data_IF_928373673710
#
_entry.id   IF_928373673710
#
_cell.length_a   1.000
_cell.length_b   1.000
_cell.length_c   1.000
_cell.angle_alpha   90.00
_cell.angle_beta   90.00
_cell.angle_gamma   90.00
#
_symmetry.space_group_name_H-M   'P 1'
#
loop_
_entity.id
_entity.type
_entity.pdbx_description
1 polymer ?
#
# COMPACT_ATOMS: atom_id res chain seq x y z
N UNK A 1 -12.28 5.84 -31.45
CA UNK A 1 -11.42 4.64 -31.10
C UNK A 1 -12.34 3.43 -30.63
N UNK A 2 -12.04 2.55 -31.19
CA UNK A 2 -12.46 1.64 -31.03
C UNK A 2 -11.22 0.43 -30.00
N UNK A 3 -11.96 -0.04 -28.38
CA UNK A 3 -11.05 -0.28 -27.57
C UNK A 3 -11.13 -1.85 -27.36
N UNK A 4 -10.00 -2.57 -27.61
CA UNK A 4 -10.59 -3.94 -27.80
C UNK A 4 -10.14 -4.15 -25.92
N UNK A 5 -11.25 -5.02 -25.37
CA UNK A 5 -11.68 -5.08 -24.15
C UNK A 5 -9.99 -6.07 -23.86
N UNK A 6 -9.79 -5.39 -22.45
CA UNK A 6 -9.15 -6.57 -21.51
C UNK A 6 -9.10 -8.30 -21.58
N UNK A 7 -7.82 -8.73 -22.14
CA UNK A 7 -8.50 -10.22 -21.29
C UNK A 7 -9.47 -10.25 -20.44
N UNK A 8 -10.24 -11.16 -19.90
CA UNK A 8 -11.32 -11.09 -18.93
C UNK A 8 -11.39 -12.76 -18.83
N UNK A 9 -10.66 -13.65 -17.48
CA UNK A 9 -11.14 -14.90 -17.80
C UNK A 9 -11.85 -14.94 -16.25
N UNK A 10 -12.73 -15.51 -15.93
CA UNK A 10 -13.80 -15.73 -14.91
C UNK A 10 -13.50 -17.05 -14.45
N UNK A 11 -13.10 -17.71 -14.62
CA UNK A 11 -12.65 -19.74 -13.89
C UNK A 11 -11.24 -19.34 -13.21
N UNK A 12 -10.10 -18.20 -13.83
CA UNK A 12 -8.98 -17.73 -12.74
C UNK A 12 -8.95 -16.83 -12.08
N UNK A 13 -10.17 -16.04 -12.14
CA UNK A 13 -10.72 -14.87 -11.38
C UNK A 13 -11.35 -15.88 -9.40
N UNK A 14 -12.30 -16.73 -10.36
CA UNK A 14 -12.95 -17.45 -9.22
C UNK A 14 -12.16 -18.59 -8.58
N UNK A 15 -10.97 -19.00 -9.09
CA UNK A 15 -9.75 -19.93 -8.64
C UNK A 15 -9.05 -18.85 -7.85
N UNK A 16 -8.76 -17.80 -8.33
CA UNK A 16 -7.83 -16.71 -7.16
C UNK A 16 -8.40 -16.31 -6.39
N UNK A 17 -9.78 -16.68 -6.22
CA UNK A 17 -10.76 -15.84 -5.36
C UNK A 17 -10.93 -16.80 -4.17
N UNK A 18 -11.13 -18.36 -4.76
CA UNK A 18 -11.46 -19.08 -3.44
C UNK A 18 -9.63 -19.57 -2.53
N UNK A 19 -8.59 -19.07 -3.71
CA UNK A 19 -7.67 -19.14 -2.53
C UNK A 19 -6.84 -18.24 -1.93
N UNK A 20 -7.13 -16.99 -2.09
CA UNK A 20 -6.33 -15.70 -1.77
C UNK A 20 -7.18 -14.89 -1.16
N UNK A 21 -8.65 -15.10 -1.38
CA UNK A 21 -9.64 -14.00 -0.44
C UNK A 21 -9.39 -13.85 0.98
N UNK A 22 -9.60 -14.98 1.67
CA UNK A 22 -9.70 -15.46 3.17
C UNK A 22 -8.49 -14.81 3.66
N UNK A 23 -7.29 -15.72 2.97
CA UNK A 23 -6.11 -15.13 3.59
C UNK A 23 -5.64 -13.81 3.75
N UNK A 24 -6.03 -13.06 2.53
CA UNK A 24 -5.83 -11.58 2.21
C UNK A 24 -6.86 -10.86 3.71
N UNK A 25 -7.86 -11.51 3.78
CA UNK A 25 -9.14 -10.50 4.68
C UNK A 25 -8.03 -10.93 5.84
N UNK A 26 -7.98 -12.04 6.92
CA UNK A 26 -6.85 -12.46 7.50
C UNK A 26 -5.43 -11.72 7.63
N UNK A 27 -5.21 -11.45 6.79
CA UNK A 27 -4.00 -10.62 6.69
C UNK A 27 -4.05 -9.04 7.00
N UNK A 28 -5.14 -8.58 6.47
CA UNK A 28 -5.64 -7.11 6.88
C UNK A 28 -6.10 -7.25 8.18
N UNK A 29 -6.78 -8.03 8.85
CA UNK A 29 -7.37 -8.23 10.23
C UNK A 29 -5.95 -8.12 11.48
N UNK A 30 -4.85 -8.63 10.61
CA UNK A 30 -4.37 -8.76 12.03
C UNK A 30 -3.28 -7.72 12.36
N UNK A 31 -3.66 -6.51 11.73
CA UNK A 31 -3.13 -5.14 12.51
C UNK A 31 -1.34 -5.08 12.45
N UNK A 32 -0.93 -5.72 11.54
CA UNK A 32 0.15 -6.00 11.25
C UNK A 32 1.23 -4.60 10.88
N UNK A 33 2.22 -4.32 10.86
CA UNK A 33 3.32 -3.24 10.40
C UNK A 33 3.13 -3.32 9.14
N UNK A 34 3.18 -2.32 8.37
CA UNK A 34 3.53 -2.24 6.41
C UNK A 34 4.37 -3.10 6.33
N UNK A 35 5.16 -3.34 6.58
CA UNK A 35 6.50 -4.02 6.18
C UNK A 35 5.92 -5.82 6.58
N UNK A 36 5.44 -6.19 7.74
CA UNK A 36 5.13 -7.49 7.46
C UNK A 36 3.69 -7.76 6.95
N UNK A 37 2.77 -7.47 6.77
CA UNK A 37 1.60 -7.16 6.03
C UNK A 37 1.99 -7.00 4.54
N UNK A 38 3.32 -6.82 3.78
CA UNK A 38 3.68 -6.44 2.60
C UNK A 38 4.43 -7.95 2.25
N UNK A 39 4.95 -8.44 3.25
CA UNK A 39 5.71 -9.44 3.23
C UNK A 39 4.55 -10.71 3.09
N UNK A 40 3.91 -10.36 3.79
CA UNK A 40 2.23 -11.54 4.36
C UNK A 40 1.68 -11.48 2.60
N UNK A 41 1.29 -10.52 2.29
CA UNK A 41 0.81 -10.45 0.89
C UNK A 41 1.54 -10.87 -0.25
N UNK A 42 2.68 -10.96 -0.36
CA UNK A 42 3.96 -11.54 -1.01
C UNK A 42 3.59 -13.04 -1.04
N UNK A 43 4.17 -13.41 0.33
CA UNK A 43 4.03 -15.02 -0.17
C UNK A 43 2.29 -15.59 -0.36
N UNK A 44 1.28 -15.02 0.15
CA UNK A 44 -0.21 -15.69 -0.42
C UNK A 44 0.44 -15.48 -2.20
N UNK A 45 0.46 -14.39 -2.69
CA UNK A 45 0.59 -14.38 -3.93
C UNK A 45 1.68 -15.48 -4.49
N UNK A 46 2.90 -15.47 -4.32
CA UNK A 46 4.32 -16.75 -4.40
C UNK A 46 3.09 -17.44 -4.37
N UNK A 47 2.70 -18.16 -3.27
CA UNK A 47 1.40 -19.13 -3.00
C UNK A 47 0.77 -19.51 -3.75
N UNK A 48 0.07 -18.64 -4.10
CA UNK A 48 -1.08 -18.74 -5.76
C UNK A 48 -0.44 -18.74 -6.88
N UNK A 49 1.00 -18.19 -7.49
CA UNK A 49 1.31 -18.70 -8.05
C UNK A 49 2.18 -20.38 -8.27
N UNK A 50 2.37 -20.86 -7.32
CA UNK A 50 2.83 -22.00 -7.16
C UNK A 50 1.63 -23.05 -7.48
N UNK A 51 0.31 -22.69 -7.77
CA UNK A 51 -0.58 -23.37 -7.72
C UNK A 51 -0.88 -23.83 -9.55
N UNK A 52 0.19 -22.99 -10.52
CA UNK A 52 -0.15 -22.71 -11.95
C UNK A 52 1.23 -23.82 -12.00
N UNK A 53 1.04 -24.15 -13.12
CA UNK A 53 2.36 -24.64 -13.79
C UNK A 53 3.01 -23.39 -14.82
N UNK A 54 4.18 -23.71 -14.85
CA UNK A 54 5.26 -22.74 -15.58
C UNK A 54 4.78 -22.00 -17.23
N UNK A 55 4.09 -23.10 -18.06
CA UNK A 55 3.73 -23.03 -18.84
C UNK A 55 2.16 -21.85 -18.60
N UNK A 56 1.34 -22.42 -17.84
CA UNK A 56 -0.16 -21.82 -17.73
C UNK A 56 0.39 -20.39 -17.18
N UNK A 57 1.25 -20.06 -16.40
CA UNK A 57 1.91 -19.23 -15.99
C UNK A 57 2.53 -18.18 -17.04
N UNK A 58 3.15 -18.80 -17.88
CA UNK A 58 3.76 -17.83 -18.98
C UNK A 58 2.48 -17.05 -19.74
N UNK A 59 1.02 -18.01 -20.15
CA UNK A 59 0.10 -17.38 -20.71
C UNK A 59 -0.43 -16.50 -19.97
N UNK A 60 -1.07 -16.93 -18.43
CA UNK A 60 -2.33 -15.95 -17.85
C UNK A 60 -1.52 -15.65 -16.48
N UNK A 61 -0.10 -15.48 -16.40
CA UNK A 61 0.42 -15.13 -15.31
C UNK A 61 0.33 -13.31 -15.32
N UNK A 62 0.14 -12.90 -15.85
CA UNK A 62 -0.68 -11.17 -16.26
C UNK A 62 -2.12 -11.56 -15.30
N UNK A 63 -3.08 -12.11 -15.83
CA UNK A 63 -3.87 -12.74 -15.25
C UNK A 63 -4.22 -12.75 -14.04
N UNK A 64 -3.45 -14.31 -13.52
CA UNK A 64 -3.46 -14.12 -12.34
C UNK A 64 -2.94 -13.13 -11.31
N UNK A 65 -1.87 -12.27 -11.66
CA UNK A 65 -1.74 -11.18 -10.79
C UNK A 65 -2.59 -10.11 -10.64
N UNK A 66 -3.29 -9.84 -11.87
CA UNK A 66 -4.11 -8.53 -11.75
C UNK A 66 -5.14 -9.02 -10.59
N UNK A 67 -5.86 -10.34 -10.73
CA UNK A 67 -6.51 -10.90 -10.04
C UNK A 67 -6.52 -11.25 -8.67
N UNK A 68 -5.31 -11.57 -8.52
CA UNK A 68 -5.23 -11.47 -7.02
C UNK A 68 -5.14 -9.88 -6.49
N UNK A 69 -4.08 -9.18 -6.87
CA UNK A 69 -4.57 -7.29 -6.80
C UNK A 69 -5.85 -7.36 -6.45
N UNK A 70 -6.93 -7.62 -7.71
CA UNK A 70 -8.22 -7.52 -7.15
C UNK A 70 -9.14 -7.90 -6.03
N UNK A 71 -8.79 -9.02 -5.93
CA UNK A 71 -9.25 -10.17 -4.38
C UNK A 71 -8.75 -9.21 -3.46
N UNK A 72 -7.30 -9.30 -3.02
CA UNK A 72 -6.57 -8.53 -2.36
C UNK A 72 -7.30 -6.81 -1.60
N UNK A 73 -7.75 -6.23 -2.83
CA UNK A 73 -8.16 -5.00 -2.82
C UNK A 73 -9.67 -5.46 -1.94
N UNK A 74 -10.77 -5.85 -2.62
CA UNK A 74 -11.83 -6.22 -2.31
C UNK A 74 -11.52 -6.71 -0.63
N UNK A 75 -10.76 -7.87 -0.24
CA UNK A 75 -10.64 -8.30 1.03
C UNK A 75 -10.77 -7.14 1.67
N UNK A 76 -9.48 -6.20 1.48
CA UNK A 76 -9.19 -5.30 2.61
C UNK A 76 -9.80 -3.96 2.35
N UNK A 77 -10.92 -3.67 1.58
CA UNK A 77 -11.83 -3.20 1.17
C UNK A 77 -13.56 -3.76 2.61
N UNK A 78 -13.86 -5.01 2.28
CA UNK A 78 -14.77 -5.57 2.84
C UNK A 78 -14.48 -5.47 4.83
N UNK A 79 -13.50 -6.09 5.27
CA UNK A 79 -12.77 -5.63 6.29
C UNK A 79 -13.01 -3.94 6.82
N UNK A 80 -12.96 -3.24 5.94
CA UNK A 80 -13.14 -1.46 6.18
C UNK A 80 -14.42 -1.39 6.62
N UNK A 81 -15.36 -1.57 5.58
CA UNK A 81 -17.05 -1.74 5.36
C UNK A 81 -17.67 -2.35 6.27
N UNK A 82 -17.07 -4.05 6.75
CA UNK A 82 -17.68 -4.67 7.64
C UNK A 82 -17.46 -4.54 9.03
N UNK A 83 -16.19 -4.47 9.36
CA UNK A 83 -15.68 -4.38 11.10
C UNK A 83 -15.39 -3.16 11.35
N UNK A 84 -15.06 -1.94 10.40
CA UNK A 84 -14.84 -0.50 10.66
C UNK A 84 -13.66 -0.55 11.24
N UNK A 85 -12.66 -1.52 11.11
CA UNK A 85 -11.29 -1.61 11.06
C UNK A 85 -10.10 -1.70 9.99
N UNK A 86 -9.22 -0.81 10.15
CA UNK A 86 -8.33 0.04 9.14
C UNK A 86 -7.20 -1.17 9.19
N UNK A 87 -5.93 -1.37 8.37
CA UNK A 87 -5.13 -2.57 8.44
C UNK A 87 -4.02 -2.63 9.53
N UNK A 88 -3.92 -1.42 10.30
CA UNK A 88 -3.55 -1.21 11.00
C UNK A 88 -3.73 -1.22 12.62
N UNK A 89 -5.09 -1.76 13.06
CA UNK A 89 -5.56 -1.98 14.00
C UNK A 89 -6.84 -0.76 14.39
N UNK A 90 -6.84 0.18 13.73
CA UNK A 90 -7.17 1.42 13.95
C UNK A 90 -8.78 1.71 13.68
N UNK A 91 -9.77 2.51 14.52
CA UNK A 91 -11.14 2.71 13.40
C UNK A 91 -11.06 4.21 13.07
N UNK A 92 -12.16 4.29 11.98
CA UNK A 92 -11.95 5.02 11.15
C UNK A 92 -11.57 6.46 10.64
N UNK A 93 -12.11 6.86 12.02
CA UNK A 93 -11.69 7.94 12.83
C UNK A 93 -10.53 8.46 13.75
N UNK A 94 -9.98 7.35 13.62
CA UNK A 94 -8.51 7.26 14.84
C UNK A 94 -7.57 7.56 13.55
N UNK A 95 -6.84 8.93 14.37
CA UNK A 95 -5.47 9.21 13.78
C UNK A 95 -4.46 8.62 14.26
N UNK A 96 -3.36 8.11 13.48
CA UNK A 96 -2.13 7.57 13.64
C UNK A 96 -1.23 7.87 14.89
N UNK A 97 -0.48 7.84 16.04
CA UNK A 97 0.11 7.86 16.74
C UNK A 97 1.38 9.17 16.53
N UNK A 98 1.04 10.73 16.93
CA UNK A 98 2.02 11.86 16.52
C UNK A 98 3.01 11.85 17.37
N UNK A 99 4.25 11.91 16.66
CA UNK A 99 5.30 12.69 17.55
C UNK A 99 6.00 13.51 16.84
N UNK A 100 6.48 14.84 17.53
CA UNK A 100 7.00 15.81 16.99
C UNK A 100 7.98 16.20 17.85
N UNK A 101 9.23 17.09 17.51
CA UNK A 101 10.14 18.03 18.19
C UNK A 101 10.86 18.76 17.36
N UNK A 102 11.16 19.79 17.62
CA UNK A 102 11.98 21.00 16.84
C UNK A 102 13.11 21.36 17.55
N UNK A 103 13.80 21.77 16.77
CA UNK A 103 15.78 22.27 16.90
C UNK A 103 16.10 20.95 16.81
N UNK A 104 15.79 20.01 15.95
CA UNK A 104 15.98 18.54 15.70
C UNK A 104 17.59 18.65 15.10
N UNK A 105 18.22 19.51 14.21
CA UNK A 105 19.43 19.64 13.85
C UNK A 105 20.02 20.76 14.08
N UNK A 106 21.46 20.94 14.54
CA UNK A 106 22.54 21.88 15.38
C UNK A 106 22.79 22.95 14.45
N UNK A 107 22.42 22.77 13.22
CA UNK A 107 23.12 23.98 12.37
C UNK A 107 22.42 24.45 11.26
N UNK A 108 20.75 24.14 11.12
CA UNK A 108 19.71 24.71 10.39
C UNK A 108 19.14 26.75 11.56
N UNK A 109 18.98 27.16 10.26
CA UNK A 109 18.32 28.27 10.89
C UNK A 109 16.99 27.68 11.82
N UNK A 110 16.46 26.87 11.34
CA UNK A 110 15.16 25.82 11.95
C UNK A 110 15.12 24.39 11.55
N UNK A 111 14.58 23.67 12.14
CA UNK A 111 14.37 22.09 11.83
C UNK A 111 13.11 21.89 12.61
N UNK A 112 12.70 20.62 11.98
CA UNK A 112 11.81 20.36 13.48
C UNK A 112 11.76 18.72 12.32
N UNK A 113 11.32 17.40 13.22
CA UNK A 113 10.91 16.39 12.88
C UNK A 113 9.79 16.00 13.01
N UNK A 114 8.67 15.50 12.29
CA UNK A 114 7.45 15.50 12.33
C UNK A 114 6.78 13.76 12.28
N UNK A 115 6.49 12.79 12.89
CA UNK A 115 5.80 11.82 13.07
C UNK A 115 4.83 11.26 13.55
N UNK A 116 4.21 10.95 11.75
CA UNK A 116 2.87 10.23 12.13
C UNK A 116 2.47 8.57 11.74
N UNK A 117 3.13 7.72 12.73
CA UNK A 117 2.71 6.42 12.80
C UNK A 117 4.31 6.22 11.90
N UNK A 118 3.83 5.03 10.85
CA UNK A 118 4.93 5.04 10.09
C UNK A 118 5.59 5.87 9.13
N UNK A 119 5.26 7.06 8.97
CA UNK A 119 5.13 8.23 7.94
C UNK A 119 6.56 9.02 8.93
N UNK A 120 7.61 9.62 8.35
CA UNK A 120 8.07 10.53 9.14
C UNK A 120 8.63 11.49 8.24
N UNK A 121 8.80 12.50 8.79
CA UNK A 121 9.30 14.08 7.46
C UNK A 121 10.57 14.34 8.26
N UNK A 122 11.18 14.94 7.90
CA UNK A 122 12.85 16.02 8.62
C UNK A 122 12.38 17.61 7.97
N UNK A 123 11.98 18.78 8.13
CA UNK A 123 11.84 19.76 7.82
C UNK A 123 13.07 20.75 7.89
N UNK A 124 13.52 21.50 7.25
CA UNK A 124 14.86 22.76 7.59
C UNK A 124 13.95 24.12 6.95
N UNK A 125 14.53 24.81 7.85
CA UNK A 125 14.16 26.34 7.10
C UNK A 125 15.71 26.86 6.66
N UNK A 126 15.84 27.52 5.91
CA UNK A 126 16.68 28.31 5.70
C UNK A 126 16.16 29.93 5.15
N UNK A 127 16.73 30.62 6.04
CA UNK A 127 16.82 32.28 5.49
C UNK A 127 17.96 32.82 4.49
N UNK A 128 17.58 33.17 3.63
CA UNK A 128 18.05 34.38 2.55
C UNK A 128 17.71 35.43 2.70
N UNK A 129 18.68 36.10 1.55
CA UNK A 129 18.28 37.02 1.26
C UNK A 129 17.23 37.31 -0.18
N UNK A 130 16.65 38.76 -0.68
CA UNK A 130 15.82 38.77 -2.37
C UNK A 130 17.01 37.95 -3.21
N UNK A 131 18.13 37.93 -3.01
CA UNK A 131 18.84 37.50 -4.52
C UNK A 131 18.87 36.16 -4.55
N UNK A 132 18.15 35.62 -3.48
CA UNK A 132 18.25 33.80 -3.79
C UNK A 132 16.53 33.38 -3.99
N UNK A 133 15.84 34.39 -3.74
CA UNK A 133 14.47 34.27 -4.84
C UNK A 133 14.64 33.36 -6.16
N UNK A 134 13.59 32.47 -6.15
CA UNK A 134 13.84 31.14 -7.08
C UNK A 134 12.77 32.61 -8.08
N UNK A 135 14.00 32.32 -9.38
CA UNK A 135 13.24 33.47 -10.94
C UNK A 135 12.65 32.48 -11.86
N UNK A 136 11.70 32.07 -12.14
CA UNK A 136 10.81 31.15 -12.88
C UNK A 136 10.97 32.31 -14.73
N UNK A 137 11.28 31.80 -15.18
CA UNK A 137 11.05 31.96 -16.88
C UNK A 137 10.16 31.38 -17.40
N UNK A 138 8.96 31.75 -17.86
CA UNK A 138 7.86 31.27 -18.69
C UNK A 138 8.08 30.86 -20.32
#
# INVERSE_FOLDING_TARGET
REYEPEAEDDAILEKVKAFAYDKCYEIAKSASSKHDRGLAFSEVKDALKAEFTEEELEEVGGLVSKYFSKVQKDAVRNLVLEEGIRLDGRATTEIRPIWCEVDYLPSTHGSSIFTRGETQALATVTLGTSREANMIDN
#
